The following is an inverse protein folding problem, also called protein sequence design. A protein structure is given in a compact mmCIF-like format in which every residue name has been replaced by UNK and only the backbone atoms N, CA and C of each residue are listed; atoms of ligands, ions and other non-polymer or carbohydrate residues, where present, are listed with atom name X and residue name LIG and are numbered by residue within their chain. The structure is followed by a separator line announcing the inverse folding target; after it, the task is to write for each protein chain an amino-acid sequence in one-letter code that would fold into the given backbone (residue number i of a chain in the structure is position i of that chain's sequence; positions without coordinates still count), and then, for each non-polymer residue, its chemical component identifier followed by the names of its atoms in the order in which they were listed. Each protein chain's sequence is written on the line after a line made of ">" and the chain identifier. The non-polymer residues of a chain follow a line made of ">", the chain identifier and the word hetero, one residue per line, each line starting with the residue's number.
data_IF_441928984575
#
_entry.id   IF_441928984575
#
_cell.length_a   1.000
_cell.length_b   1.000
_cell.length_c   1.000
_cell.angle_alpha   90.00
_cell.angle_beta   90.00
_cell.angle_gamma   90.00
#
_symmetry.space_group_name_H-M   'P 1'
#
loop_
_entity.id
_entity.type
_entity.pdbx_description
1 polymer ?
#
# COMPACT_ATOMS: atom_id res chain seq x y z
N UNK A 1 9.57 -5.67 16.66
CA UNK A 1 10.23 -4.54 15.55
C UNK A 1 9.08 -3.56 15.23
N UNK A 2 8.72 -2.44 14.97
CA UNK A 2 7.93 -1.56 14.66
C UNK A 2 8.43 -0.77 13.20
N UNK A 3 8.67 -0.97 11.98
CA UNK A 3 9.48 0.19 10.60
C UNK A 3 8.44 0.75 9.93
N UNK A 4 8.79 2.17 9.52
CA UNK A 4 8.06 2.75 8.76
C UNK A 4 9.25 3.28 7.83
N UNK A 5 9.07 2.81 6.24
CA UNK A 5 9.93 3.15 5.23
C UNK A 5 9.14 4.12 4.14
N UNK A 6 9.76 5.36 4.29
CA UNK A 6 9.61 6.64 3.09
C UNK A 6 10.46 6.67 2.30
N UNK A 7 10.10 7.06 1.28
CA UNK A 7 10.76 7.67 -0.19
C UNK A 7 9.73 7.62 -0.85
N UNK A 8 10.40 8.56 -2.43
CA UNK A 8 9.82 8.21 -3.57
C UNK A 8 9.18 6.90 -4.41
N UNK A 9 8.52 7.39 -4.71
CA UNK A 9 7.34 6.29 -6.22
C UNK A 9 8.99 5.82 -6.79
N UNK A 10 9.31 4.67 -7.00
CA UNK A 10 10.58 3.89 -7.93
C UNK A 10 11.46 4.06 -6.73
N UNK A 11 11.71 4.57 -5.60
CA UNK A 11 12.99 4.34 -4.86
C UNK A 11 13.36 2.83 -4.10
N UNK A 12 12.56 2.53 -4.65
CA UNK A 12 13.47 0.61 -4.44
C UNK A 12 13.01 0.39 -2.54
N UNK A 13 11.97 0.94 -2.34
CA UNK A 13 11.12 0.66 -0.62
C UNK A 13 10.40 -0.67 -0.54
N UNK A 14 9.65 -1.49 -1.74
CA UNK A 14 9.85 -2.66 -1.46
C UNK A 14 10.62 -4.04 -1.36
N UNK A 15 11.87 -3.68 -2.24
CA UNK A 15 13.02 -4.44 -2.45
C UNK A 15 13.45 -4.27 -0.93
N UNK A 16 13.51 -3.08 -0.21
CA UNK A 16 13.93 -2.70 1.09
C UNK A 16 13.55 -3.67 1.92
N UNK A 17 12.36 -3.60 1.49
CA UNK A 17 11.00 -3.91 2.35
C UNK A 17 10.93 -5.73 3.10
N UNK A 18 11.01 -6.30 1.52
CA UNK A 18 11.32 -7.43 1.26
C UNK A 18 13.04 -7.94 2.17
N UNK A 19 14.14 -7.19 2.27
CA UNK A 19 15.12 -7.77 3.13
C UNK A 19 14.81 -7.54 4.40
N UNK A 20 13.80 -6.52 5.07
CA UNK A 20 13.73 -6.36 6.75
C UNK A 20 12.81 -7.27 7.11
N UNK A 21 12.01 -7.87 5.99
CA UNK A 21 10.88 -8.72 6.22
C UNK A 21 12.03 -10.22 6.75
N UNK A 22 12.55 -10.71 5.55
CA UNK A 22 13.79 -11.81 6.04
C UNK A 22 14.41 -11.60 6.98
N UNK A 23 15.30 -10.60 7.20
CA UNK A 23 16.45 -10.12 8.55
C UNK A 23 15.44 -10.50 9.83
N UNK A 24 14.48 -10.18 9.89
CA UNK A 24 13.57 -9.81 11.47
C UNK A 24 12.62 -10.80 11.80
N UNK A 25 12.14 -11.40 10.65
CA UNK A 25 11.01 -12.35 10.42
C UNK A 25 9.34 -11.48 10.95
N UNK A 26 9.82 -9.71 10.02
CA UNK A 26 8.21 -9.46 10.15
C UNK A 26 7.89 -8.92 9.33
N UNK A 27 6.11 -8.79 8.88
CA UNK A 27 5.21 -8.76 8.11
C UNK A 27 5.49 -7.47 7.45
N UNK A 28 5.40 -7.49 5.94
CA UNK A 28 5.34 -6.00 5.50
C UNK A 28 3.94 -5.90 5.66
N UNK A 29 3.64 -4.84 5.72
CA UNK A 29 2.50 -3.82 5.68
C UNK A 29 2.43 -2.65 4.70
N UNK A 30 1.39 -3.16 3.41
CA UNK A 30 1.45 -2.07 2.10
C UNK A 30 0.77 -1.69 1.57
N UNK A 31 0.13 -0.55 2.17
CA UNK A 31 -1.24 0.55 1.46
C UNK A 31 -1.15 -0.04 -0.05
N UNK A 32 -0.46 0.72 -0.65
CA UNK A 32 -0.16 0.37 -2.15
C UNK A 32 -0.60 -0.79 -2.41
N UNK A 33 -0.26 -1.99 -2.06
CA UNK A 33 -0.34 -4.01 -2.49
C UNK A 33 -2.26 -4.06 -2.10
N UNK A 34 -2.35 -3.56 -0.82
CA UNK A 34 -3.65 -3.44 -0.07
C UNK A 34 -4.72 -2.88 -1.42
N UNK A 35 -4.98 -1.64 -1.65
CA UNK A 35 -4.97 -1.18 -2.50
C UNK A 35 -5.49 -1.67 -4.29
N UNK A 36 -4.05 -2.11 -4.71
CA UNK A 36 -3.97 -2.64 -5.81
C UNK A 36 -4.60 -4.17 -6.14
N UNK A 37 -4.87 -4.62 -4.61
CA UNK A 37 -5.82 -6.18 -4.52
C UNK A 37 -7.05 -5.92 -4.59
N UNK A 38 -7.34 -5.01 -3.45
CA UNK A 38 -9.12 -4.81 -3.42
C UNK A 38 -9.72 -4.02 -5.19
N UNK A 39 -8.47 -3.46 -5.55
CA UNK A 39 -9.19 -3.08 -7.32
C UNK A 39 -8.89 -4.04 -7.84
N UNK A 40 -8.15 -5.17 -7.70
CA UNK A 40 -8.32 -6.42 -8.79
C UNK A 40 -9.43 -7.04 -8.26
N UNK A 41 -9.79 -7.15 -7.23
CA UNK A 41 -11.53 -8.14 -6.71
C UNK A 41 -12.37 -7.48 -7.02
N UNK A 42 -12.34 -5.76 -7.27
CA UNK A 42 -13.32 -5.16 -7.37
C UNK A 42 -14.50 -4.29 -6.55
N UNK A 43 -13.79 -4.84 -5.38
CA UNK A 43 -14.57 -4.51 -4.28
C UNK A 43 -14.89 -3.12 -4.03
N UNK A 44 -16.08 -2.52 -3.48
CA UNK A 44 -16.59 -0.89 -3.43
C UNK A 44 -15.60 -0.18 -3.41
N UNK A 45 -14.98 -0.31 -2.19
CA UNK A 45 -13.22 0.55 -1.68
C UNK A 45 -12.34 0.48 -2.76
N UNK A 46 -12.36 -0.77 -3.60
CA UNK A 46 -11.14 -0.81 -4.40
C UNK A 46 -11.61 0.33 -5.81
N UNK A 47 -12.60 0.08 -5.85
CA UNK A 47 -13.41 0.71 -7.19
C UNK A 47 -13.19 2.51 -6.75
N UNK A 48 -13.46 2.73 -5.53
CA UNK A 48 -13.48 4.02 -5.38
C UNK A 48 -12.01 4.50 -5.12
N UNK A 49 -11.39 3.91 -4.87
CA UNK A 49 -9.90 3.99 -4.77
C UNK A 49 -8.84 4.23 -6.19
N UNK A 50 -9.51 3.00 -7.07
CA UNK A 50 -9.05 3.30 -8.54
C UNK A 50 -9.01 4.42 -9.23
N UNK A 51 -10.33 5.53 -9.13
CA UNK A 51 -10.81 6.34 -9.47
C UNK A 51 -9.56 7.54 -9.05
N UNK A 52 -9.28 7.63 -7.48
CA UNK A 52 -8.50 8.58 -7.43
C UNK A 52 -6.88 8.27 -8.18
N UNK A 53 -6.61 7.29 -7.89
CA UNK A 53 -5.05 6.37 -8.43
C UNK A 53 -5.10 6.42 -9.46
N UNK A 54 -5.95 7.15 -10.47
CA UNK A 54 -5.99 6.84 -11.75
C UNK A 54 -5.70 8.31 -12.20
N UNK A 55 -6.02 9.37 -11.39
CA UNK A 55 -6.32 10.95 -11.37
C UNK A 55 -4.49 11.24 -10.90
N UNK A 56 -3.73 10.45 -10.23
CA UNK A 56 -2.92 10.67 -9.91
C UNK A 56 -2.73 11.41 -8.93
N UNK A 57 -4.18 11.15 -7.64
CA UNK A 57 -4.41 12.28 -6.06
C UNK A 57 -4.29 11.26 -5.61
N UNK A 58 -3.92 11.66 -3.93
CA UNK A 58 -3.71 10.77 -2.64
C UNK A 58 -5.20 10.54 -2.41
N UNK A 59 -5.65 9.12 -2.10
CA UNK A 59 -6.62 8.37 -1.90
C UNK A 59 -6.75 9.16 -0.45
N UNK A 60 -7.98 8.95 -0.07
CA UNK A 60 -8.09 9.48 1.20
C UNK A 60 -8.21 8.77 2.33
N UNK A 61 -7.58 9.25 3.65
CA UNK A 61 -7.79 8.46 4.97
C UNK A 61 -8.97 7.53 5.30
N UNK A 62 -10.04 7.93 5.12
CA UNK A 62 -11.52 7.16 5.18
C UNK A 62 -11.16 5.84 4.26
N UNK A 63 -10.70 6.27 3.16
CA UNK A 63 -10.35 4.37 2.22
C UNK A 63 -9.00 4.12 2.47
N UNK A 64 -8.21 4.59 2.97
CA UNK A 64 -6.93 3.99 3.59
C UNK A 64 -7.51 3.14 4.96
N UNK A 65 -8.16 3.89 5.69
CA UNK A 65 -8.42 3.00 7.17
C UNK A 65 -9.54 2.29 7.03
N UNK A 66 -10.57 1.98 6.22
CA UNK A 66 -11.34 1.09 5.69
C UNK A 66 -10.93 -0.52 4.86
N UNK A 67 -9.49 -0.20 4.85
CA UNK A 67 -8.82 -1.39 3.97
C UNK A 67 -7.89 -2.21 4.91
N UNK A 68 -7.29 -1.56 6.62
CA UNK A 68 -6.64 -2.07 7.18
C UNK A 68 -7.38 -2.64 8.23
#
# INVERSE_FOLDING_TARGET
>A
MRIILLGAPGAGKGTQAQFLMNKFGIPQISTGDMLRAAIKEGTPLGLAAKQVMDAGQLVSDEIIIGLV
#
